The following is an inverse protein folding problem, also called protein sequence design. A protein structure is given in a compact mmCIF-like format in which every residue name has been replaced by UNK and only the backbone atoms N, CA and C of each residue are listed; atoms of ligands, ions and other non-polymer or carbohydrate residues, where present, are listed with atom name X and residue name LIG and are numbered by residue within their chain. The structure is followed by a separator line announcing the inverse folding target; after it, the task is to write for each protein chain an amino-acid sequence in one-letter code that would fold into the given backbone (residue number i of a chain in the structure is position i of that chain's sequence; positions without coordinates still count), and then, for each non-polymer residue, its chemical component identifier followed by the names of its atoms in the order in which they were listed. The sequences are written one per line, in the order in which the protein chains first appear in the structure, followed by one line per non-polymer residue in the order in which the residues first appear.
data_IF_398681958172
#
_entry.id   IF_398681958172
#
_cell.length_a   1.000
_cell.length_b   1.000
_cell.length_c   1.000
_cell.angle_alpha   90.00
_cell.angle_beta   90.00
_cell.angle_gamma   90.00
#
_symmetry.space_group_name_H-M   'P 1'
#
loop_
_entity.id
_entity.type
_entity.pdbx_description
1 polymer ?
#
# COMPACT_ATOMS: atom_id res chain seq x y z
N UNK A 1 -22.09 -0.75 7.26
CA UNK A 1 -21.58 -0.79 5.14
C UNK A 1 -20.16 -1.30 5.67
N UNK A 2 -19.51 -2.31 4.89
CA UNK A 2 -18.41 -2.92 4.72
C UNK A 2 -17.43 -2.79 3.96
N UNK A 3 -16.09 -2.37 3.77
CA UNK A 3 -15.39 -2.19 3.36
C UNK A 3 -14.44 -3.32 2.93
N UNK A 4 -14.47 -3.92 1.55
CA UNK A 4 -13.77 -4.88 1.34
C UNK A 4 -12.06 -4.43 1.74
N UNK A 5 -11.07 -5.70 1.67
CA UNK A 5 -9.67 -5.45 1.89
C UNK A 5 -9.18 -4.62 0.62
N UNK A 6 -9.65 -4.19 -0.42
CA UNK A 6 -9.41 -3.87 -1.37
C UNK A 6 -9.54 -2.32 -1.36
N UNK A 7 -10.85 -2.07 -0.90
CA UNK A 7 -11.01 -1.03 -0.31
C UNK A 7 -10.43 -0.15 0.89
N UNK A 8 -9.93 -1.00 1.50
CA UNK A 8 -9.10 -0.28 2.53
C UNK A 8 -7.75 -0.35 1.72
N UNK A 9 -7.11 -1.09 1.71
CA UNK A 9 -6.06 -0.71 0.69
C UNK A 9 -5.73 0.40 0.01
N UNK A 10 -7.09 0.84 -0.78
CA UNK A 10 -6.89 2.29 -1.43
C UNK A 10 -7.08 3.14 -0.92
N UNK A 11 -7.92 2.82 0.20
CA UNK A 11 -7.91 4.03 1.27
C UNK A 11 -6.97 4.59 2.06
N UNK A 12 -6.04 3.49 2.09
CA UNK A 12 -4.70 3.67 2.97
C UNK A 12 -3.86 4.75 1.88
N UNK A 13 -3.60 4.02 0.10
CA UNK A 13 -2.82 4.63 0.08
C UNK A 13 -3.50 6.12 -0.69
N UNK A 14 -4.82 6.51 -0.87
CA UNK A 14 -5.04 7.86 -0.64
C UNK A 14 -5.28 8.57 0.27
N UNK A 15 -4.90 8.18 1.30
CA UNK A 15 -4.80 9.12 2.91
C UNK A 15 -3.48 9.28 3.36
N UNK A 16 -2.55 8.52 3.00
CA UNK A 16 -0.91 8.82 3.08
C UNK A 16 -0.43 9.36 2.28
N UNK A 17 -0.87 9.27 1.24
CA UNK A 17 -0.29 10.26 0.04
C UNK A 17 -0.95 10.82 -0.99
N UNK A 18 -2.33 11.61 -0.34
CA UNK A 18 -3.04 12.61 -0.56
C UNK A 18 -3.49 12.70 -1.83
N UNK A 19 -3.48 11.64 -2.49
CA UNK A 19 -4.02 11.42 -3.98
C UNK A 19 -5.01 11.09 -4.09
N UNK A 20 -5.52 11.29 -5.38
CA UNK A 20 -7.02 10.77 -6.13
C UNK A 20 -7.34 9.41 -6.46
N UNK A 21 -8.25 8.91 -6.72
CA UNK A 21 -8.44 7.46 -6.39
C UNK A 21 -7.96 6.79 -8.08
N UNK A 22 -8.28 7.75 -9.34
CA UNK A 22 -7.48 7.39 -10.48
C UNK A 22 -6.46 7.50 -10.53
N UNK A 23 -5.47 8.02 -9.48
CA UNK A 23 -4.40 7.64 -9.92
C UNK A 23 -3.43 6.20 -8.96
N UNK A 24 -4.66 5.59 -8.71
CA UNK A 24 -4.32 4.31 -8.01
C UNK A 24 -4.47 3.57 -9.34
N UNK A 25 -3.06 3.31 -10.37
CA UNK A 25 -2.70 2.30 -11.13
C UNK A 25 -1.65 2.01 -11.05
N UNK A 26 -1.18 1.40 -12.77
CA UNK A 26 -0.03 0.66 -13.02
C UNK A 26 1.45 1.68 -13.04
N UNK A 27 0.95 3.06 -13.06
CA UNK A 27 1.89 4.11 -13.23
C UNK A 27 2.37 4.46 -11.60
N UNK A 28 1.80 4.25 -10.77
CA UNK A 28 1.87 4.39 -9.27
C UNK A 28 2.70 3.71 -8.87
N UNK A 29 4.12 4.09 -8.21
CA UNK A 29 5.36 2.73 -7.89
C UNK A 29 6.25 4.24 -7.05
N UNK A 30 7.01 3.64 -6.24
CA UNK A 30 8.12 4.19 -5.40
C UNK A 30 8.82 5.55 -6.45
N UNK A 31 8.44 6.60 -5.81
CA UNK A 31 9.11 7.96 -5.98
C UNK A 31 8.78 8.42 -7.75
N UNK A 32 7.20 7.68 -7.96
CA UNK A 32 6.93 8.33 -9.19
C UNK A 32 5.92 9.59 -8.82
N UNK A 33 5.70 9.34 -7.62
CA UNK A 33 4.96 10.64 -7.31
C UNK A 33 5.90 11.22 -5.69
N UNK A 34 5.78 12.47 -5.68
CA UNK A 34 6.69 13.29 -4.63
C UNK A 34 6.56 12.44 -3.27
N UNK A 35 5.35 12.04 -2.91
CA UNK A 35 5.01 11.94 -1.52
C UNK A 35 4.99 10.09 -1.13
N UNK A 36 5.73 9.85 -2.11
CA UNK A 36 5.99 8.41 -2.39
C UNK A 36 7.46 8.19 -2.32
N UNK A 37 8.47 8.51 -0.80
CA UNK A 37 9.54 8.56 -1.02
C UNK A 37 9.96 7.73 0.03
N UNK A 38 11.55 8.02 0.70
CA UNK A 38 11.46 6.67 1.81
C UNK A 38 10.80 7.00 2.91
N UNK A 39 9.87 8.39 3.75
CA UNK A 39 9.19 8.44 4.74
C UNK A 39 7.83 8.23 4.45
N UNK A 40 7.32 8.37 3.06
CA UNK A 40 5.93 7.93 2.74
C UNK A 40 6.09 7.05 2.74
N UNK A 41 6.97 6.27 1.98
CA UNK A 41 6.89 4.17 1.84
C UNK A 41 6.86 4.00 3.27
N UNK A 42 7.89 4.37 4.25
CA UNK A 42 7.43 3.71 5.92
C UNK A 42 5.98 3.88 6.30
N UNK A 43 5.63 5.14 6.16
CA UNK A 43 4.48 5.52 6.28
C UNK A 43 3.06 4.57 5.83
N UNK A 44 3.50 4.77 4.54
CA UNK A 44 2.52 3.78 4.05
C UNK A 44 2.44 2.16 4.63
N UNK A 45 3.82 1.57 5.04
CA UNK A 45 3.87 0.36 5.66
C UNK A 45 3.39 0.22 6.62
N UNK A 46 3.88 1.09 7.69
CA UNK A 46 2.84 1.42 9.09
C UNK A 46 1.55 1.05 9.42
N UNK A 47 0.83 1.89 7.83
CA UNK A 47 -0.59 2.07 8.13
C UNK A 47 -1.14 0.61 7.60
N UNK A 48 -0.58 0.21 6.24
CA UNK A 48 -1.00 -1.18 6.22
C UNK A 48 -0.71 -1.99 7.50
N UNK A 49 0.29 -2.33 8.11
CA UNK A 49 0.68 -3.39 9.12
C UNK A 49 -0.64 -2.71 10.41
N UNK A 50 -0.86 -1.70 10.57
CA UNK A 50 -2.31 -1.66 11.03
C UNK A 50 -3.38 -2.00 10.70
N UNK A 51 -3.62 -1.88 9.62
CA UNK A 51 -5.11 -1.97 9.04
C UNK A 51 -5.57 -3.42 9.17
N UNK A 52 -4.68 -4.36 8.54
CA UNK A 52 -4.68 -5.83 8.55
C UNK A 52 -4.33 -6.46 9.34
N UNK A 53 -3.58 -5.88 10.61
CA UNK A 53 -3.52 -6.87 11.90
C UNK A 53 -2.27 -7.39 11.35
N UNK A 54 -1.08 -6.85 10.11
CA UNK A 54 0.09 -7.97 10.03
C UNK A 54 1.34 -7.50 10.51
N UNK A 55 2.42 -8.04 10.32
CA UNK A 55 3.86 -7.27 10.27
C UNK A 55 4.69 -7.67 9.13
N UNK A 56 4.56 -6.96 8.31
CA UNK A 56 5.70 -7.30 6.91
C UNK A 56 6.97 -7.26 7.36
N UNK A 57 7.64 -8.47 6.66
CA UNK A 57 9.06 -8.83 6.49
C UNK A 57 10.03 -7.83 6.13
N UNK A 58 11.30 -7.35 6.23
CA UNK A 58 12.24 -6.79 5.27
C UNK A 58 12.02 -6.47 3.74
N UNK A 59 12.06 -7.85 3.70
CA UNK A 59 12.44 -8.02 2.44
C UNK A 59 11.26 -7.90 1.52
N UNK A 60 9.94 -7.96 1.77
CA UNK A 60 8.60 -7.75 1.41
C UNK A 60 8.40 -5.86 1.63
N UNK A 61 8.94 -5.14 2.86
CA UNK A 61 8.90 -3.22 2.59
C UNK A 61 9.78 -3.33 1.43
N UNK A 62 11.21 -3.48 1.49
CA UNK A 62 11.87 -3.23 0.17
C UNK A 62 11.49 -3.74 -1.52
N UNK A 63 10.85 -4.66 -1.56
CA UNK A 63 10.29 -4.71 -2.42
C UNK A 63 8.61 -4.72 -3.35
N UNK A 64 8.32 -3.95 -1.73
CA UNK A 64 6.98 -3.09 -2.33
C UNK A 64 7.15 -2.24 -3.34
N UNK A 65 7.02 -1.86 -4.37
CA UNK A 65 7.61 -1.01 -5.32
C UNK A 65 6.54 0.00 -5.93
N UNK A 66 5.36 -1.20 -6.24
CA UNK A 66 4.40 -0.41 -7.04
C UNK A 66 3.07 -0.72 -6.57
N UNK A 67 1.99 -0.40 -6.92
CA UNK A 67 0.72 -0.23 -6.11
C UNK A 67 0.35 -1.54 -5.83
N UNK A 68 0.33 -2.42 -7.22
CA UNK A 68 0.00 -3.42 -8.12
C UNK A 68 1.01 -4.82 -7.12
N UNK A 69 2.57 -4.76 -7.26
CA UNK A 69 3.37 -5.11 -6.39
C UNK A 69 2.49 -5.33 -4.76
N UNK A 70 2.15 -4.54 -4.55
CA UNK A 70 2.16 -4.46 -2.96
C UNK A 70 0.58 -5.14 -2.70
N UNK A 71 -0.30 -5.51 -3.63
CA UNK A 71 -1.66 -6.49 -3.66
C UNK A 71 -0.85 -7.86 -3.32
N UNK A 72 -0.04 -7.99 -4.49
CA UNK A 72 0.53 -9.33 -4.23
C UNK A 72 1.35 -9.65 -3.01
N UNK A 73 1.96 -8.81 -2.44
CA UNK A 73 2.76 -8.89 -1.24
C UNK A 73 1.86 -8.96 -0.23
N UNK A 74 0.15 -8.49 -0.12
CA UNK A 74 -0.53 -8.86 1.14
C UNK A 74 -1.06 -10.02 0.99
N UNK A 75 -1.23 -10.65 -0.69
CA UNK A 75 -1.33 -11.92 -0.79
C UNK A 75 -0.89 -13.39 0.13
N UNK A 76 0.73 -12.93 0.45
CA UNK A 76 1.52 -13.67 0.80
C UNK A 76 1.24 -13.69 2.49
N UNK A 77 0.49 -12.85 3.07
CA UNK A 77 -0.28 -12.50 4.02
C UNK A 77 -1.31 -12.83 4.38
N UNK A 78 -1.84 -13.59 3.37
CA UNK A 78 -3.31 -14.04 3.65
C UNK A 78 -4.20 -12.85 4.04
N UNK A 79 -3.98 -12.01 3.16
CA UNK A 79 -4.77 -10.68 3.33
C UNK A 79 -5.28 -10.85 1.42
N UNK A 80 -6.96 -11.11 1.58
CA UNK A 80 -7.59 -11.33 0.52
C UNK A 80 -8.33 -10.27 -0.06
N UNK A 81 -7.57 -10.34 -1.41
CA UNK A 81 -7.55 -8.14 -1.55
C UNK A 81 -7.27 -9.00 -3.52
#
# INVERSE_FOLDING_TARGET
MFMSNKDKYDKIFMEVFEIAHNQLNKDLKYQSIEAWDSVGHMTLMAALEEEFDIQLEMDDIIDFGTYYTGIETLKKYSIDI
#
